data_IF_526283146905
#
_entry.id   IF_526283146905
#
_cell.length_a   1.000
_cell.length_b   1.000
_cell.length_c   1.000
_cell.angle_alpha   90.00
_cell.angle_beta   90.00
_cell.angle_gamma   90.00
#
_symmetry.space_group_name_H-M   'P 1'
#
loop_
_entity.id
_entity.type
_entity.pdbx_description
1 polymer ?
#
# COMPACT_ATOMS: atom_id res chain seq x y z
N UNK A 1 11.04 -6.22 5.93
CA UNK A 1 10.72 -5.46 4.86
C UNK A 1 9.67 -3.90 5.11
N UNK A 2 10.43 -3.41 4.55
CA UNK A 2 9.79 -1.98 4.56
C UNK A 2 9.22 -1.75 3.27
N UNK A 3 7.95 -1.12 3.05
CA UNK A 3 7.54 -1.05 1.16
C UNK A 3 7.04 0.46 1.08
N UNK A 4 7.06 0.88 0.45
CA UNK A 4 7.02 2.49 -0.09
C UNK A 4 6.29 2.04 -1.23
N UNK A 5 4.47 2.83 -1.07
CA UNK A 5 3.37 1.77 -1.47
C UNK A 5 2.49 3.10 -2.61
N UNK A 6 2.32 3.20 -3.55
CA UNK A 6 1.55 3.91 -4.17
C UNK A 6 0.26 3.43 -4.87
N UNK A 7 -0.56 3.72 -3.85
CA UNK A 7 -2.15 3.04 -4.79
C UNK A 7 -3.13 3.63 -4.06
N UNK A 8 -4.13 3.49 -4.80
CA UNK A 8 -5.89 3.61 -3.80
C UNK A 8 -6.40 3.13 -3.30
N UNK A 9 -6.53 3.98 -2.17
CA UNK A 9 -7.42 3.56 -1.25
C UNK A 9 -8.81 3.71 -1.34
N UNK A 10 -9.45 2.46 -1.43
CA UNK A 10 -11.50 2.43 -1.32
C UNK A 10 -11.85 3.08 -0.38
N UNK A 11 -11.22 2.62 0.58
CA UNK A 11 -12.26 3.32 1.53
C UNK A 11 -12.27 5.19 2.22
N UNK A 12 -11.40 5.75 1.30
CA UNK A 12 -11.27 7.51 1.13
C UNK A 12 -11.91 7.59 0.12
N UNK A 13 -12.49 8.86 0.01
CA UNK A 13 -13.02 9.54 -0.49
C UNK A 13 -14.07 8.76 -1.66
N UNK A 14 -14.95 8.06 -0.94
CA UNK A 14 -15.81 7.24 -1.62
C UNK A 14 -16.77 7.98 -3.25
N UNK A 15 -17.18 7.52 -3.86
CA UNK A 15 -16.93 6.25 -4.30
C UNK A 15 -16.05 5.44 -5.53
N UNK A 16 -14.94 6.75 -5.62
CA UNK A 16 -13.80 6.33 -6.49
C UNK A 16 -12.55 6.14 -5.70
N UNK A 17 -12.54 6.66 -4.68
CA UNK A 17 -11.44 5.96 -3.87
C UNK A 17 -10.25 7.33 -3.57
N UNK A 18 -9.31 7.01 -3.15
CA UNK A 18 -8.45 8.17 -3.49
C UNK A 18 -6.85 7.85 -3.51
N UNK A 19 -6.24 8.06 -4.56
CA UNK A 19 -4.35 7.49 -4.68
C UNK A 19 -3.69 8.27 -3.80
N UNK A 20 -2.89 7.70 -3.16
CA UNK A 20 -2.20 7.74 -1.62
C UNK A 20 -0.58 6.73 -1.95
N UNK A 21 0.28 7.40 -1.16
CA UNK A 21 1.34 7.11 -1.06
C UNK A 21 1.73 6.86 0.63
N UNK A 22 1.79 5.59 0.70
CA UNK A 22 2.39 5.32 2.28
C UNK A 22 3.40 3.83 2.45
N UNK A 23 3.65 3.99 4.07
CA UNK A 23 4.85 2.52 4.29
C UNK A 23 3.75 1.70 4.72
N UNK A 24 4.30 0.69 4.35
CA UNK A 24 3.62 -0.62 4.98
C UNK A 24 5.47 -1.61 5.31
N UNK A 25 5.07 -2.12 6.38
CA UNK A 25 5.87 -3.50 6.51
C UNK A 25 5.25 -5.06 6.91
N UNK A 26 6.53 -5.56 5.93
CA UNK A 26 5.64 -6.99 5.59
C UNK A 26 6.86 -7.53 5.77
N UNK A 27 6.87 -8.89 6.58
CA UNK A 27 7.94 -10.11 6.77
C UNK A 27 8.21 -10.60 5.06
N UNK A 28 7.12 -10.71 4.38
CA UNK A 28 7.12 -11.55 3.09
C UNK A 28 6.45 -10.67 2.20
N UNK A 29 6.24 -10.81 0.59
CA UNK A 29 5.60 -10.23 -0.81
C UNK A 29 4.62 -10.87 -0.16
N UNK A 30 4.10 -12.03 -0.18
CA UNK A 30 3.12 -12.64 0.53
C UNK A 30 2.28 -11.86 1.35
N UNK A 31 2.49 -11.17 2.56
CA UNK A 31 2.06 -10.82 3.62
C UNK A 31 1.82 -9.59 3.72
N UNK A 32 2.47 -8.90 1.95
CA UNK A 32 2.29 -7.47 2.01
C UNK A 32 0.65 -7.67 1.08
N UNK A 33 0.73 -8.78 -0.05
CA UNK A 33 -0.51 -8.18 -0.76
C UNK A 33 -1.81 -8.73 -0.20
N UNK A 34 -1.68 -9.65 1.18
CA UNK A 34 -2.77 -9.81 1.96
C UNK A 34 -2.68 -8.58 2.97
N UNK A 35 -1.90 -7.88 3.32
CA UNK A 35 -2.60 -6.42 4.00
C UNK A 35 -3.11 -5.17 2.81
N UNK A 36 -2.35 -5.04 2.18
CA UNK A 36 -3.05 -4.48 0.79
C UNK A 36 -4.50 -4.84 0.52
N UNK A 37 -4.23 -6.24 0.42
CA UNK A 37 -5.86 -6.25 0.20
C UNK A 37 -7.03 -6.32 1.58
N UNK A 38 -6.37 -6.69 2.45
CA UNK A 38 -7.32 -6.16 3.69
C UNK A 38 -7.47 -4.70 4.18
N UNK A 39 -6.99 -3.58 3.65
CA UNK A 39 -6.79 -2.74 3.53
C UNK A 39 -7.63 -1.34 2.33
N UNK A 40 -8.03 -2.47 1.51
CA UNK A 40 -8.50 -2.40 0.29
C UNK A 40 -8.09 -1.52 -0.81
N UNK A 41 -6.96 -1.60 -0.61
CA UNK A 41 -5.69 -0.92 -2.18
C UNK A 41 -6.36 -1.37 -2.99
N UNK A 42 -5.91 -0.61 -4.06
CA UNK A 42 -6.06 -1.28 -5.53
C UNK A 42 -5.48 -0.04 -6.48
N UNK A 43 -5.47 -0.72 -7.96
CA UNK A 43 -4.57 0.59 -8.29
C UNK A 43 -3.49 0.75 -8.16
N UNK A 44 -2.59 -0.42 -7.86
CA UNK A 44 -1.15 -0.09 -7.23
C UNK A 44 -0.34 0.25 -8.14
N UNK A 45 0.18 1.68 -8.28
CA UNK A 45 0.99 2.70 -9.37
C UNK A 45 2.55 1.62 -9.18
N UNK A 46 2.83 1.62 -7.73
CA UNK A 46 4.59 0.85 -7.74
C UNK A 46 4.42 0.34 -6.52
N UNK A 47 5.29 -0.33 -6.25
CA UNK A 47 5.73 -0.85 -5.23
C UNK A 47 7.27 -0.77 -4.77
N UNK A 48 7.87 -0.36 -3.78
CA UNK A 48 9.67 -0.10 -3.65
C UNK A 48 10.02 -0.82 -2.22
N UNK A 49 10.62 -1.65 -2.32
CA UNK A 49 11.49 -1.80 -1.03
C UNK A 49 12.16 -1.28 -0.51
N UNK A 50 12.13 -0.36 0.63
CA UNK A 50 12.69 1.01 0.98
C UNK A 50 12.84 0.92 2.29
N UNK A 51 13.93 1.18 2.93
CA UNK A 51 13.65 1.44 4.64
C UNK A 51 13.57 2.89 4.38
N UNK A 52 12.32 3.02 5.46
CA UNK A 52 11.68 4.71 6.10
C UNK A 52 13.66 5.51 6.36
N UNK A 53 13.64 6.47 6.23
CA UNK A 53 14.58 7.03 6.87
C UNK A 53 13.89 8.19 7.87
N UNK A 54 14.14 7.99 8.86
CA UNK A 54 13.68 8.58 10.36
C UNK A 54 14.66 9.94 11.10
#
# INVERSE_FOLDING_TARGET
>A
MWYRIRGRDMKINMPHGMMIEFWLYADTKDKLDKLLSEKQITEIEWIKEQEPKF
#
